data_IF_208452650483
#
_entry.id   IF_208452650483
#
_cell.length_a   1.000
_cell.length_b   1.000
_cell.length_c   1.000
_cell.angle_alpha   90.00
_cell.angle_beta   90.00
_cell.angle_gamma   90.00
#
_symmetry.space_group_name_H-M   'P 1'
#
loop_
_entity.id
_entity.type
_entity.pdbx_description
1 polymer ?
#
# COMPACT_ATOMS: atom_id res chain seq x y z
N UNK A 1 -13.10 78.99 15.32
CA UNK A 1 -12.34 77.93 16.16
C UNK A 1 -13.24 76.63 15.71
N UNK A 2 -12.77 76.00 14.73
CA UNK A 2 -13.52 74.63 14.51
C UNK A 2 -11.95 73.39 14.20
N UNK A 3 -12.70 73.05 15.46
CA UNK A 3 -11.24 71.51 16.06
C UNK A 3 -11.93 70.08 14.64
N UNK A 4 -11.41 69.96 13.99
CA UNK A 4 -11.38 68.88 13.59
C UNK A 4 -10.85 67.48 14.27
N UNK A 5 -11.67 66.74 14.60
CA UNK A 5 -11.62 65.29 15.28
C UNK A 5 -11.01 64.66 14.22
N UNK A 6 -9.85 64.12 14.11
CA UNK A 6 -9.46 63.16 13.51
C UNK A 6 -9.59 61.71 13.77
N UNK A 7 -10.49 60.86 12.87
CA UNK A 7 -10.41 59.39 13.66
C UNK A 7 -9.87 58.32 12.65
N UNK A 8 -9.10 58.45 13.72
CA UNK A 8 -7.70 56.87 13.20
C UNK A 8 -8.78 55.35 13.06
N UNK A 9 -8.93 54.67 12.09
CA UNK A 9 -9.86 53.48 11.82
C UNK A 9 -8.31 52.92 11.70
N UNK A 10 -8.36 52.08 12.97
CA UNK A 10 -7.29 50.89 13.31
C UNK A 10 -8.10 49.46 12.52
N UNK A 11 -7.59 49.61 11.31
CA UNK A 11 -8.22 47.80 10.62
C UNK A 11 -6.83 47.04 11.40
N UNK A 12 -7.60 46.26 11.63
CA UNK A 12 -7.13 45.25 12.37
C UNK A 12 -7.62 43.97 10.88
N UNK A 13 -6.64 43.92 10.46
CA UNK A 13 -6.23 42.84 9.35
C UNK A 13 -6.02 41.30 9.97
N UNK A 14 -6.99 40.88 10.06
CA UNK A 14 -7.12 39.66 10.28
C UNK A 14 -6.39 38.52 9.64
N UNK A 15 -5.00 38.21 9.29
CA UNK A 15 -4.22 37.25 8.42
C UNK A 15 -4.74 35.77 9.15
N UNK A 16 -5.76 35.11 8.84
CA UNK A 16 -6.70 34.10 8.64
C UNK A 16 -5.71 33.43 7.83
N UNK A 17 -3.93 33.31 8.27
CA UNK A 17 -3.19 31.90 7.45
C UNK A 17 -3.80 30.83 7.78
N UNK A 18 -4.94 30.30 6.79
CA UNK A 18 -5.35 28.79 6.36
C UNK A 18 -3.90 28.29 6.97
N UNK A 19 -3.69 27.92 7.86
CA UNK A 19 -2.55 26.82 8.82
C UNK A 19 -3.70 25.41 8.10
N UNK A 20 -3.28 24.90 7.11
CA UNK A 20 -4.40 23.65 6.51
C UNK A 20 -3.36 22.45 7.65
N UNK A 21 -3.39 22.04 8.06
CA UNK A 21 -2.90 21.05 9.65
C UNK A 21 -2.14 20.22 8.96
N UNK A 22 -1.09 20.26 9.08
CA UNK A 22 0.22 19.61 8.22
C UNK A 22 -0.11 17.90 8.60
N UNK A 23 -0.54 16.79 8.55
CA UNK A 23 -0.82 15.60 8.71
C UNK A 23 -0.10 15.04 8.47
N UNK A 24 0.00 14.58 7.26
CA UNK A 24 1.35 13.61 7.21
C UNK A 24 2.54 13.95 6.46
N UNK A 25 2.47 15.32 5.83
CA UNK A 25 3.68 16.01 5.03
C UNK A 25 3.54 17.31 5.93
N UNK A 26 4.68 17.78 5.42
CA UNK A 26 4.76 19.64 5.85
C UNK A 26 4.22 20.40 4.40
N UNK A 27 4.00 19.78 3.57
CA UNK A 27 2.93 20.38 2.67
C UNK A 27 2.13 19.32 1.92
N UNK A 28 0.38 19.47 2.57
CA UNK A 28 -0.39 18.22 2.10
C UNK A 28 -1.13 18.86 0.97
N UNK A 29 -0.63 19.78 0.28
CA UNK A 29 -1.04 20.53 -1.38
C UNK A 29 -0.10 19.87 -2.07
N UNK A 30 -0.45 18.56 -2.20
CA UNK A 30 0.35 17.60 -2.98
C UNK A 30 -0.11 17.68 -4.57
N UNK A 31 1.00 18.20 -4.79
CA UNK A 31 1.47 18.52 -6.23
C UNK A 31 2.17 17.07 -7.11
N UNK A 32 1.16 15.98 -7.46
CA UNK A 32 1.44 14.76 -8.06
C UNK A 32 2.70 15.01 -8.96
N UNK A 33 4.05 14.48 -8.54
CA UNK A 33 4.83 14.02 -10.08
C UNK A 33 3.88 13.28 -11.10
N UNK A 34 4.20 13.46 -12.01
CA UNK A 34 3.63 12.84 -13.49
C UNK A 34 4.48 11.72 -14.06
N UNK A 35 5.73 11.63 -13.25
CA UNK A 35 6.46 9.71 -13.11
C UNK A 35 7.12 10.18 -11.81
N UNK A 36 6.52 9.42 -11.17
CA UNK A 36 6.52 8.97 -9.34
C UNK A 36 8.31 7.96 -9.61
N UNK A 37 8.74 8.81 -8.79
CA UNK A 37 10.38 7.95 -8.65
C UNK A 37 10.35 7.01 -8.31
N UNK A 38 11.05 5.35 -8.43
CA UNK A 38 10.51 4.27 -7.85
C UNK A 38 11.97 3.48 -7.93
N UNK A 39 13.06 4.51 -7.99
CA UNK A 39 14.29 3.72 -8.13
C UNK A 39 14.82 2.93 -6.79
N UNK A 40 14.30 3.45 -5.37
CA UNK A 40 14.41 2.67 -4.85
C UNK A 40 13.96 1.66 -3.69
N UNK A 41 12.78 1.24 -4.86
CA UNK A 41 11.76 -0.08 -4.51
C UNK A 41 13.05 -0.91 -5.23
N UNK A 42 13.68 -0.98 -6.20
CA UNK A 42 14.49 -2.17 -6.41
C UNK A 42 15.57 -2.35 -5.47
N UNK A 43 16.49 -1.93 -4.66
CA UNK A 43 16.88 -2.47 -4.18
C UNK A 43 16.46 -2.65 -2.46
N UNK A 44 15.43 -1.90 -1.75
CA UNK A 44 14.20 -2.40 -1.39
C UNK A 44 13.79 -4.37 -1.77
N UNK A 45 13.17 -4.20 -2.48
CA UNK A 45 12.80 -5.26 -3.36
C UNK A 45 14.05 -6.57 -3.26
N UNK A 46 15.37 -6.30 -3.04
CA UNK A 46 16.32 -7.06 -2.91
C UNK A 46 17.08 -7.82 -1.97
N UNK A 47 17.05 -6.60 -1.03
CA UNK A 47 17.06 -6.92 0.33
C UNK A 47 15.75 -7.90 0.94
N UNK A 48 14.91 -7.17 0.63
CA UNK A 48 13.93 -8.44 1.32
C UNK A 48 14.05 -9.55 0.28
N UNK A 49 14.09 -9.88 -0.53
CA UNK A 49 14.05 -11.20 -1.57
C UNK A 49 15.50 -12.03 -0.48
N UNK A 50 16.38 -11.21 0.06
CA UNK A 50 17.50 -11.87 0.81
C UNK A 50 17.21 -12.76 1.75
N UNK A 51 16.16 -11.90 2.18
CA UNK A 51 15.32 -12.19 3.56
C UNK A 51 14.77 -13.22 3.89
N UNK A 52 13.55 -12.92 2.91
CA UNK A 52 12.40 -14.07 2.51
C UNK A 52 12.95 -15.22 2.09
N UNK A 53 13.96 -15.30 1.33
CA UNK A 53 14.57 -16.83 0.84
C UNK A 53 16.16 -16.61 0.66
N UNK A 54 16.68 -17.12 1.77
CA UNK A 54 18.01 -17.53 2.12
C UNK A 54 18.65 -18.49 1.35
N UNK A 55 19.74 -18.68 1.12
CA UNK A 55 20.36 -20.09 0.07
C UNK A 55 19.74 -21.40 0.97
N UNK A 56 19.19 -21.64 1.98
CA UNK A 56 18.44 -22.65 2.89
C UNK A 56 17.29 -23.00 2.47
N UNK A 57 16.46 -22.01 1.78
CA UNK A 57 15.35 -22.19 1.40
C UNK A 57 14.84 -22.77 0.62
N UNK A 58 13.79 -23.48 0.34
CA UNK A 58 13.49 -24.90 0.09
C UNK A 58 12.36 -24.39 -1.07
N UNK A 59 11.92 -25.05 -2.06
CA UNK A 59 10.09 -24.99 -2.58
C UNK A 59 10.04 -23.37 -3.67
N UNK A 60 8.68 -23.45 -4.34
CA UNK A 60 8.77 -22.43 -4.96
C UNK A 60 8.25 -21.22 -3.76
N UNK A 61 8.59 -20.24 -4.43
CA UNK A 61 8.63 -18.97 -4.00
C UNK A 61 7.88 -17.52 -4.74
N UNK A 62 6.72 -17.09 -4.20
CA UNK A 62 6.23 -16.04 -4.86
C UNK A 62 5.86 -14.56 -4.10
N UNK A 63 6.00 -13.51 -4.15
CA UNK A 63 5.88 -12.20 -3.41
C UNK A 63 5.99 -11.52 -4.03
N UNK A 64 5.29 -10.22 -4.04
CA UNK A 64 5.49 -8.98 -4.48
C UNK A 64 6.01 -8.05 -3.96
N UNK A 65 7.34 -7.22 -4.27
CA UNK A 65 8.23 -6.48 -3.00
C UNK A 65 7.57 -5.16 -3.58
N UNK A 66 6.28 -4.57 -4.49
CA UNK A 66 5.53 -3.57 -4.47
C UNK A 66 4.94 -3.96 -4.07
N UNK A 67 3.89 -4.81 -3.61
CA UNK A 67 2.54 -4.85 -2.88
C UNK A 67 3.02 -4.39 -1.56
N UNK A 68 4.67 -5.23 -1.16
CA UNK A 68 4.75 -5.06 0.54
C UNK A 68 5.13 -3.49 1.15
N UNK A 69 5.82 -3.32 -0.07
CA UNK A 69 6.08 -1.72 0.36
C UNK A 69 5.35 -0.53 0.48
N UNK A 70 4.45 -0.75 -0.80
CA UNK A 70 3.59 0.14 -0.56
C UNK A 70 2.04 0.05 1.40
N UNK A 71 2.10 -1.61 1.07
CA UNK A 71 1.39 -1.62 2.54
C UNK A 71 2.37 -0.90 3.51
N UNK A 72 3.82 -1.12 3.98
CA UNK A 72 4.70 -0.56 4.36
C UNK A 72 4.84 1.00 4.91
N UNK A 73 4.52 1.42 3.55
CA UNK A 73 4.85 3.24 3.40
C UNK A 73 3.08 3.51 4.12
N UNK A 74 2.31 3.12 4.05
CA UNK A 74 0.84 3.16 5.11
C UNK A 74 1.63 2.72 6.65
N UNK A 75 2.18 2.15 6.54
CA UNK A 75 2.64 1.91 8.36
C UNK A 75 3.63 3.39 8.47
N UNK A 76 4.45 3.57 7.84
CA UNK A 76 5.20 4.98 7.83
C UNK A 76 4.56 6.31 7.91
N UNK A 77 3.31 6.27 7.22
CA UNK A 77 2.62 7.47 7.37
C UNK A 77 1.70 7.10 8.86
N UNK A 78 1.66 6.21 9.81
CA UNK A 78 1.43 6.69 10.97
C UNK A 78 2.17 6.25 12.09
N UNK A 79 3.34 6.15 11.59
CA UNK A 79 5.03 6.12 12.58
C UNK A 79 5.36 7.00 12.86
N UNK A 80 6.04 7.44 14.11
CA UNK A 80 6.85 8.58 14.89
C UNK A 80 8.25 8.08 15.44
N UNK A 81 9.28 8.76 15.35
CA UNK A 81 10.47 8.73 16.13
C UNK A 81 11.29 7.85 15.80
N UNK A 82 11.74 7.07 16.35
CA UNK A 82 12.16 5.99 15.88
C UNK A 82 11.66 5.02 15.01
N UNK A 83 10.57 4.64 15.31
CA UNK A 83 9.73 3.67 14.35
C UNK A 83 9.79 4.40 12.85
N UNK A 84 9.43 5.65 12.95
CA UNK A 84 9.42 6.41 11.31
C UNK A 84 10.50 6.26 10.55
N UNK A 85 12.01 6.26 11.24
CA UNK A 85 13.08 6.57 11.10
C UNK A 85 13.66 5.15 10.59
N UNK A 86 13.05 3.99 11.20
CA UNK A 86 13.85 2.64 10.70
C UNK A 86 12.84 2.15 9.57
N UNK A 87 11.25 2.87 9.44
CA UNK A 87 10.56 2.65 8.45
C UNK A 87 11.37 3.15 7.23
N UNK A 88 11.38 4.52 7.24
CA UNK A 88 12.05 5.84 6.29
C UNK A 88 13.27 4.39 5.49
N UNK A 89 14.23 4.09 6.38
CA UNK A 89 15.70 3.62 6.25
C UNK A 89 15.18 2.08 5.48
N UNK A 90 14.20 1.12 6.02
CA UNK A 90 13.95 0.02 5.05
C UNK A 90 13.39 0.16 3.98
N UNK A 91 12.95 1.75 3.71
CA UNK A 91 11.54 1.47 2.52
C UNK A 91 12.40 2.28 1.67
N UNK A 92 13.97 2.93 1.77
CA UNK A 92 15.10 4.32 1.08
C UNK A 92 14.06 4.83 0.93
N UNK A 93 13.18 5.58 1.24
CA UNK A 93 12.48 6.55 1.49
C UNK A 93 13.75 8.20 1.13
N UNK A 94 14.28 8.42 -0.20
CA UNK A 94 14.77 9.35 -0.09
C UNK A 94 14.66 10.70 -0.30
N UNK A 95 13.17 11.31 -0.53
CA UNK A 95 12.45 12.27 -0.09
C UNK A 95 11.25 11.85 0.95
N UNK A 96 11.60 11.75 2.32
CA UNK A 96 10.45 11.61 3.33
C UNK A 96 9.86 12.55 3.23
N UNK A 97 9.77 14.03 2.36
CA UNK A 97 8.49 15.11 2.76
C UNK A 97 7.18 14.63 1.41
N UNK A 98 8.23 13.59 0.53
CA UNK A 98 7.38 13.96 -0.76
C UNK A 98 6.71 12.57 -1.04
N UNK A 99 7.00 11.85 -0.21
CA UNK A 99 6.04 10.32 -0.03
C UNK A 99 5.34 10.29 -0.03
N UNK A 100 4.49 10.91 0.68
CA UNK A 100 2.55 11.10 0.36
C UNK A 100 2.29 11.13 -1.00
N UNK A 101 2.89 12.35 -2.16
CA UNK A 101 3.09 12.84 -3.16
C UNK A 101 3.38 11.76 -4.29
N UNK A 102 4.16 11.35 -3.81
CA UNK A 102 4.33 9.54 -4.64
C UNK A 102 3.91 9.07 -4.35
N UNK A 103 3.19 8.01 -3.26
CA UNK A 103 2.72 7.61 -3.17
C UNK A 103 0.93 7.43 -3.90
N UNK A 104 0.56 8.91 -3.68
CA UNK A 104 -0.87 9.13 -4.26
C UNK A 104 -0.49 9.16 -6.01
N UNK A 105 0.22 10.03 -6.43
CA UNK A 105 0.76 9.64 -8.18
C UNK A 105 0.89 7.81 -8.51
N UNK A 106 1.45 7.00 -7.62
CA UNK A 106 1.12 6.00 -7.86
C UNK A 106 0.06 4.71 -8.09
N UNK A 107 -0.91 5.63 -6.88
CA UNK A 107 -2.13 4.79 -6.88
C UNK A 107 -3.22 5.34 -8.38
N UNK A 108 -2.75 6.94 -8.36
CA UNK A 108 -3.37 7.29 -9.69
C UNK A 108 -2.91 6.63 -11.17
N UNK A 109 -1.64 6.37 -10.72
CA UNK A 109 -1.38 5.86 -12.23
C UNK A 109 -1.69 4.35 -12.39
N UNK A 110 -1.83 3.37 -11.19
CA UNK A 110 -2.85 2.57 -11.19
C UNK A 110 -4.03 2.21 -11.58
N UNK A 111 -4.56 3.07 -11.01
CA UNK A 111 -6.17 3.61 -11.65
C UNK A 111 -6.52 3.71 -13.03
N UNK A 112 -5.38 4.48 -13.48
CA UNK A 112 -5.22 4.91 -14.93
C UNK A 112 -5.31 4.18 -16.07
N UNK A 113 -4.01 3.20 -15.88
CA UNK A 113 -3.57 1.69 -16.16
C UNK A 113 -4.55 0.77 -16.30
N UNK A 114 -5.42 0.29 -15.13
CA UNK A 114 -6.02 -0.63 -14.69
C UNK A 114 -7.36 -0.19 -15.61
N UNK A 115 -8.09 0.72 -15.92
CA UNK A 115 -8.99 1.52 -16.76
C UNK A 115 -8.77 1.64 -18.21
N UNK A 116 -7.30 0.99 -18.65
CA UNK A 116 -6.87 1.40 -20.28
C UNK A 116 -6.27 0.15 -20.49
N UNK A 117 -6.70 -0.74 -19.79
CA UNK A 117 -5.74 -2.10 -20.79
C UNK A 117 -6.26 -3.17 -20.46
N UNK A 118 -6.61 -4.02 -21.58
CA UNK A 118 -7.14 -5.60 -21.32
C UNK A 118 -5.90 -6.59 -21.31
N UNK A 119 -4.08 -6.39 -21.48
CA UNK A 119 -3.31 -7.09 -21.84
C UNK A 119 -3.15 -7.43 -20.09
N UNK A 120 -3.21 -7.03 -19.18
CA UNK A 120 -2.56 -7.55 -17.93
C UNK A 120 -3.61 -7.00 -16.65
N UNK A 121 -3.72 -7.44 -15.83
CA UNK A 121 -4.73 -7.22 -14.47
C UNK A 121 -3.69 -7.44 -13.45
N UNK A 122 -3.45 -6.23 -12.75
CA UNK A 122 -2.78 -6.59 -11.52
C UNK A 122 -3.78 -5.24 -10.38
N UNK A 123 -3.92 -6.06 -9.43
CA UNK A 123 -4.80 -5.86 -8.25
C UNK A 123 -4.04 -6.15 -6.97
N UNK A 124 -3.90 -5.30 -6.23
CA UNK A 124 -3.59 -4.50 -4.99
C UNK A 124 -4.31 -4.37 -3.80
N UNK A 125 -4.35 -5.00 -2.56
CA UNK A 125 -5.17 -4.75 -1.63
C UNK A 125 -4.40 -4.16 -0.53
N UNK A 126 -4.44 -2.92 -0.54
CA UNK A 126 -3.32 -1.83 1.41
C UNK A 126 -4.61 -1.73 1.98
N UNK A 127 -4.39 -2.26 3.28
CA UNK A 127 -5.30 -1.81 3.83
C UNK A 127 -5.03 -2.19 5.24
N UNK A 128 -5.58 -0.79 6.15
CA UNK A 128 -5.02 -0.70 7.86
C UNK A 128 -6.34 -0.63 8.55
N UNK A 129 -7.26 -1.75 9.13
CA UNK A 129 -7.43 -1.80 9.85
C UNK A 129 -7.07 -1.17 11.14
N UNK A 130 -7.92 -0.53 11.79
CA UNK A 130 -7.65 -0.20 13.31
C UNK A 130 -8.67 -0.48 14.06
N UNK A 131 -8.37 -0.54 15.67
CA UNK A 131 -9.54 -0.68 16.50
C UNK A 131 -10.71 0.39 16.32
N UNK A 132 -11.76 0.01 16.64
CA UNK A 132 -12.91 0.87 16.97
C UNK A 132 -12.85 1.74 17.66
N UNK A 133 -11.88 1.91 18.56
CA UNK A 133 -11.71 2.45 20.20
C UNK A 133 -10.69 3.97 19.75
N UNK A 134 -9.94 3.35 18.63
CA UNK A 134 -9.05 4.35 18.46
C UNK A 134 -9.26 5.65 17.30
N UNK A 135 -8.78 6.57 18.30
CA UNK A 135 -9.48 7.91 17.30
C UNK A 135 -8.25 8.16 16.42
N UNK A 136 -8.60 7.79 15.17
CA UNK A 136 -7.72 8.44 14.01
C UNK A 136 -7.98 9.95 13.77
N UNK A 137 -7.42 10.89 13.53
CA UNK A 137 -7.20 12.39 13.37
C UNK A 137 -8.08 12.48 12.11
N UNK A 138 -8.88 13.54 12.04
CA UNK A 138 -10.26 13.60 11.25
C UNK A 138 -8.99 14.01 9.81
N UNK A 139 -7.72 14.74 9.42
CA UNK A 139 -7.30 14.50 8.32
C UNK A 139 -6.66 13.62 7.72
N UNK A 140 -5.87 12.59 8.47
CA UNK A 140 -5.51 10.99 8.25
C UNK A 140 -7.11 10.14 7.42
N UNK A 141 -8.24 10.27 8.51
CA UNK A 141 -9.55 9.56 7.62
C UNK A 141 -9.83 10.59 6.20
N UNK A 142 -9.19 12.06 5.72
CA UNK A 142 -9.84 12.47 4.36
C UNK A 142 -8.25 11.86 3.50
N UNK A 143 -7.29 12.17 4.09
CA UNK A 143 -6.13 11.91 2.90
C UNK A 143 -5.97 10.39 3.05
N UNK A 144 -6.48 9.70 3.18
CA UNK A 144 -5.92 7.86 3.70
C UNK A 144 -7.51 6.78 4.15
N UNK A 145 -8.50 7.70 3.12
CA UNK A 145 -9.93 7.61 2.99
C UNK A 145 -10.68 6.15 2.17
N UNK A 146 -9.42 5.36 1.83
CA UNK A 146 -9.47 4.13 0.62
C UNK A 146 -8.69 3.12 1.91
N UNK A 147 -7.86 3.57 2.43
CA UNK A 147 -6.57 2.49 2.83
C UNK A 147 -6.76 2.78 4.63
N UNK A 148 -7.53 3.11 5.37
CA UNK A 148 -7.75 3.14 6.55
C UNK A 148 -9.55 2.78 7.22
N UNK A 149 -9.51 1.54 8.14
CA UNK A 149 -10.93 1.74 8.14
C UNK A 149 -10.72 1.35 9.48
N UNK A 150 -12.02 1.72 10.48
CA UNK A 150 -11.87 1.46 12.23
C UNK A 150 -12.47 -0.01 11.76
N UNK A 151 -12.55 -1.15 12.57
CA UNK A 151 -13.06 -2.43 12.75
C UNK A 151 -13.36 -2.76 14.28
N UNK A 152 -14.60 -3.16 14.85
CA UNK A 152 -14.80 -3.82 16.32
C UNK A 152 -13.81 -4.99 16.51
N UNK A 153 -12.83 -5.21 16.60
CA UNK A 153 -12.06 -6.07 16.87
C UNK A 153 -12.19 -6.76 17.97
N UNK A 154 -13.15 -6.84 19.19
CA UNK A 154 -13.20 -7.29 19.35
C UNK A 154 -14.23 -8.33 19.75
N UNK A 155 -15.14 -8.44 17.93
CA UNK A 155 -16.13 -9.32 17.27
C UNK A 155 -14.81 -9.69 16.32
N UNK A 156 -14.39 -10.63 16.90
CA UNK A 156 -12.98 -11.32 15.93
C UNK A 156 -13.54 -11.89 14.43
N UNK A 157 -14.51 -12.44 15.00
CA UNK A 157 -14.97 -13.24 13.73
C UNK A 157 -15.58 -12.36 12.65
N UNK A 158 -16.74 -10.96 13.23
CA UNK A 158 -16.74 -10.15 12.16
C UNK A 158 -15.74 -9.28 11.52
N UNK A 159 -14.83 -9.18 12.11
CA UNK A 159 -13.92 -8.16 11.99
C UNK A 159 -12.53 -9.42 11.09
N UNK A 160 -12.30 -10.64 11.45
CA UNK A 160 -12.27 -11.46 9.78
C UNK A 160 -12.88 -11.48 8.92
N UNK A 161 -13.74 -11.72 8.83
CA UNK A 161 -14.81 -11.68 7.87
C UNK A 161 -15.08 -10.49 7.00
N UNK A 162 -14.87 -9.04 7.52
CA UNK A 162 -14.67 -7.98 6.96
C UNK A 162 -13.42 -7.86 5.99
N UNK A 163 -11.86 -8.23 6.77
CA UNK A 163 -11.18 -8.02 6.61
C UNK A 163 -10.52 -9.61 4.80
N UNK A 164 -11.00 -10.50 5.11
CA UNK A 164 -11.42 -11.34 4.32
C UNK A 164 -12.19 -11.01 2.68
N UNK A 165 -13.03 -10.68 3.40
CA UNK A 165 -14.37 -10.10 2.44
C UNK A 165 -13.31 -9.28 1.15
N UNK A 166 -12.32 -7.88 2.04
CA UNK A 166 -11.96 -7.11 0.97
C UNK A 166 -10.47 -7.48 0.19
N UNK A 167 -9.96 -8.51 1.07
CA UNK A 167 -8.90 -9.68 0.24
C UNK A 167 -9.22 -9.74 -0.74
N UNK A 168 -10.40 -11.04 -0.53
CA UNK A 168 -10.86 -11.82 -1.35
C UNK A 168 -11.55 -11.03 -2.65
N UNK A 169 -12.02 -10.00 -2.53
CA UNK A 169 -12.86 -9.20 -3.79
C UNK A 169 -11.56 -8.57 -4.39
N UNK A 170 -10.16 -8.14 -3.90
CA UNK A 170 -9.13 -7.15 -4.64
C UNK A 170 -8.15 -8.37 -5.33
N UNK A 171 -8.31 -9.62 -4.75
CA UNK A 171 -7.57 -11.26 -5.45
C UNK A 171 -8.50 -12.12 -6.17
N UNK A 172 -9.61 -11.71 -6.32
CA UNK A 172 -10.82 -12.65 -7.26
C UNK A 172 -10.94 -13.64 -7.03
N UNK A 173 -11.09 -13.71 -5.66
CA UNK A 173 -11.60 -15.02 -4.82
C UNK A 173 -9.79 -15.94 -4.83
N UNK A 174 -8.86 -15.45 -5.37
CA UNK A 174 -7.69 -16.10 -5.23
C UNK A 174 -7.19 -16.71 -4.07
N UNK A 175 -7.75 -15.67 -2.81
CA UNK A 175 -7.11 -15.23 -1.36
C UNK A 175 -8.18 -15.14 -0.49
N UNK A 176 -9.35 -16.21 -0.58
CA UNK A 176 -10.23 -16.34 0.16
C UNK A 176 -10.69 -16.14 1.89
N UNK A 177 -9.17 -16.25 2.28
CA UNK A 177 -8.79 -16.08 3.76
C UNK A 177 -8.01 -15.82 4.05
N UNK A 178 -7.30 -14.80 4.99
CA UNK A 178 -6.13 -14.22 5.35
C UNK A 178 -5.78 -14.13 6.69
N UNK A 179 -7.03 -14.18 7.09
CA UNK A 179 -7.11 -14.20 8.64
C UNK A 179 -8.47 -15.17 9.33
N UNK A 180 -8.05 -15.31 10.13
CA UNK A 180 -9.01 -15.82 11.23
C UNK A 180 -9.43 -14.85 12.26
N UNK A 181 -10.81 -15.46 12.66
CA UNK A 181 -10.97 -14.56 14.12
C UNK A 181 -10.04 -14.46 15.57
N UNK A 182 -9.59 -15.82 15.37
CA UNK A 182 -8.34 -15.49 16.85
C UNK A 182 -7.56 -14.47 15.96
N UNK A 183 -7.30 -14.27 15.14
CA UNK A 183 -5.46 -13.38 14.52
C UNK A 183 -5.86 -11.82 15.13
N UNK A 184 -7.34 -11.51 15.33
CA UNK A 184 -7.60 -10.17 15.21
C UNK A 184 -8.04 -9.89 16.56
N UNK A 185 -8.58 -10.73 17.33
CA UNK A 185 -9.97 -10.44 18.12
C UNK A 185 -8.94 -9.84 19.26
N UNK A 186 -7.78 -9.46 19.67
CA UNK A 186 -6.87 -8.67 20.72
C UNK A 186 -6.41 -7.62 19.82
N UNK A 187 -6.20 -7.27 18.68
CA UNK A 187 -5.68 -6.47 17.78
C UNK A 187 -5.85 -5.01 17.90
N UNK A 188 -4.76 -4.17 18.37
CA UNK A 188 -5.00 -2.83 18.14
C UNK A 188 -4.99 -1.87 16.68
N UNK A 189 -4.28 -2.72 15.84
CA UNK A 189 -4.02 -2.47 14.11
C UNK A 189 -3.66 -3.62 13.41
N UNK A 190 -4.49 -4.10 12.61
CA UNK A 190 -3.81 -5.03 11.57
C UNK A 190 -3.58 -4.28 9.90
N UNK A 191 -2.42 -4.63 9.46
CA UNK A 191 -1.89 -4.53 8.06
C UNK A 191 -2.29 -4.82 7.22
N UNK A 192 -2.76 -5.13 6.56
CA UNK A 192 -2.72 -6.22 5.43
C UNK A 192 -2.35 -5.70 4.06
N UNK A 193 -2.10 -6.57 3.50
CA UNK A 193 -0.94 -6.29 1.90
C UNK A 193 -1.63 -8.22 1.56
N UNK A 194 -2.18 -8.00 0.01
CA UNK A 194 -2.65 -9.12 -1.19
C UNK A 194 -2.60 -8.22 -2.25
N UNK A 195 -1.93 -9.37 -3.27
CA UNK A 195 -1.66 -9.17 -4.83
C UNK A 195 -2.47 -10.05 -5.74
N UNK A 196 -2.79 -9.69 -6.69
CA UNK A 196 -3.22 -10.29 -7.88
C UNK A 196 -2.44 -9.48 -8.95
N UNK A 197 -2.39 -10.98 -10.04
CA UNK A 197 -1.70 -10.24 -11.34
C UNK A 197 -2.11 -11.65 -12.18
N UNK A 198 -2.60 -11.34 -13.66
CA UNK A 198 -2.69 -11.86 -14.95
C UNK A 198 -2.44 -11.10 -15.46
N UNK A 199 -1.13 -11.42 -16.25
CA UNK A 199 -0.75 -11.00 -17.81
C UNK A 199 -1.19 -12.10 -18.65
N UNK A 200 -1.16 -11.60 -19.93
CA UNK A 200 -1.42 -12.27 -21.35
C UNK A 200 0.02 -11.84 -21.60
N UNK A 201 0.77 -13.18 -22.26
CA UNK A 201 1.83 -13.07 -23.25
C UNK A 201 1.34 -12.33 -24.29
N UNK A 202 2.43 -11.26 -24.83
CA UNK A 202 2.57 -10.61 -25.98
C UNK A 202 2.43 -11.97 -27.22
N UNK A 203 2.84 -12.53 -27.44
CA UNK A 203 2.96 -13.66 -28.33
C UNK A 203 2.31 -15.07 -27.56
N UNK A 204 1.33 -15.81 -27.38
CA UNK A 204 0.86 -16.57 -27.37
C UNK A 204 1.57 -17.66 -27.56
N UNK A 205 1.65 -18.58 -26.13
CA UNK A 205 2.03 -20.59 -27.26
C UNK A 205 0.77 -20.77 -27.50
N UNK A 206 0.70 -21.32 -28.88
CA UNK A 206 -0.12 -22.63 -28.97
C UNK A 206 -0.44 -23.73 -28.15
N UNK A 207 -1.96 -23.91 -27.79
CA UNK A 207 -2.60 -24.88 -26.58
C UNK A 207 -1.64 -26.03 -27.72
N UNK A 208 -1.94 -26.61 -28.62
CA UNK A 208 -1.60 -28.14 -29.04
C UNK A 208 0.21 -28.28 -29.25
N UNK A 209 0.98 -27.49 -28.98
CA UNK A 209 2.42 -27.36 -29.02
C UNK A 209 2.79 -27.20 -27.46
N UNK A 210 2.10 -27.51 -26.51
CA UNK A 210 2.12 -28.17 -25.03
C UNK A 210 2.14 -29.49 -25.29
N UNK A 211 3.26 -29.79 -24.33
CA UNK A 211 3.11 -31.95 -24.30
C UNK A 211 3.91 -31.80 -23.05
N UNK A 212 3.40 -33.13 -22.78
CA UNK A 212 4.31 -33.25 -21.22
C UNK A 212 5.51 -33.61 -21.27
N UNK A 213 6.70 -33.12 -20.53
CA UNK A 213 7.96 -33.36 -20.58
C UNK A 213 8.34 -33.43 -19.12
N UNK A 214 9.39 -34.22 -18.57
CA UNK A 214 10.39 -34.26 -17.85
C UNK A 214 10.52 -33.18 -17.12
N UNK A 215 10.09 -32.54 -15.88
CA UNK A 215 10.86 -31.77 -14.95
C UNK A 215 11.88 -31.79 -13.90
N UNK A 216 12.96 -31.44 -13.78
CA UNK A 216 14.31 -31.81 -12.97
C UNK A 216 13.81 -30.91 -11.57
N UNK A 217 13.29 -31.03 -10.50
CA UNK A 217 12.67 -30.41 -9.18
C UNK A 217 14.46 -30.03 -8.44
N UNK A 218 15.03 -31.14 -8.30
CA UNK A 218 16.41 -31.62 -8.05
C UNK A 218 16.95 -32.67 -8.60
N UNK A 219 18.50 -33.04 -9.01
CA UNK A 219 18.87 -33.65 -9.66
C UNK A 219 18.54 -35.24 -9.28
N UNK A 220 17.85 -35.55 -8.69
CA UNK A 220 17.59 -36.96 -8.71
C UNK A 220 16.31 -37.29 -8.74
N UNK A 221 15.26 -35.89 -8.96
CA UNK A 221 13.82 -36.21 -9.04
C UNK A 221 13.25 -35.75 -10.15
N UNK A 222 12.24 -36.27 -10.71
CA UNK A 222 11.88 -35.89 -11.80
C UNK A 222 10.24 -35.77 -11.84
N UNK A 223 9.26 -34.87 -12.68
CA UNK A 223 8.20 -35.11 -12.41
C UNK A 223 7.52 -34.59 -13.67
N UNK A 224 6.42 -34.67 -14.42
CA UNK A 224 5.78 -34.73 -14.94
C UNK A 224 5.43 -33.44 -15.53
N UNK A 225 5.50 -32.47 -16.45
CA UNK A 225 4.87 -31.36 -16.30
C UNK A 225 4.23 -31.27 -17.84
N UNK A 226 3.54 -29.92 -17.56
CA UNK A 226 3.14 -29.31 -19.19
C UNK A 226 4.05 -28.27 -19.72
N UNK A 227 5.13 -29.05 -20.23
CA UNK A 227 6.18 -27.83 -20.94
C UNK A 227 4.79 -26.97 -22.30
N UNK A 228 5.11 -25.50 -22.63
CA UNK A 228 4.07 -24.64 -23.03
C UNK A 228 5.12 -24.54 -24.37
#
# INVERSE_FOLDING_TARGET
>A
RMSRLSLSAVFFMVLASVVSPQCISNNDRLSLPLTPDLEHITPFSLDLLKELYPPTATGNFFFSPYSIWNALVLAYFGSAGQTRQQLQDVLRLSDPSNTLATYKALDRLYEKRHANTSEYVIDIANKVYVNKNFNLRVCIRKVLSKEVQNVDFTKGNEAAGTINKFVSQKTRGKIPTVVSGRDVQSASMVLINAAYFKGLWKTAFKPKDTLKKEFYPVPDKTISVDMM
#
